data_IF_589920825537
#
_entry.id   IF_589920825537
#
_cell.length_a   1.000
_cell.length_b   1.000
_cell.length_c   1.000
_cell.angle_alpha   90.00
_cell.angle_beta   90.00
_cell.angle_gamma   90.00
#
_symmetry.space_group_name_H-M   'P 1'
#
loop_
_entity.id
_entity.type
_entity.pdbx_description
1 polymer ?
#
# COMPACT_ATOMS: atom_id res chain seq x y z
N UNK A 1 -21.45 6.92 -3.44
CA UNK A 1 -21.97 7.12 -4.92
C UNK A 1 -23.26 7.57 -5.19
N UNK A 2 -24.00 7.66 -4.78
CA UNK A 2 -25.51 7.80 -4.89
C UNK A 2 -25.56 9.37 -4.15
N UNK A 3 -25.01 10.11 -3.58
CA UNK A 3 -25.28 10.99 -3.07
C UNK A 3 -25.17 12.80 -4.28
N UNK A 4 -24.52 12.08 -5.73
CA UNK A 4 -24.66 12.61 -6.54
C UNK A 4 -24.27 14.41 -6.31
N UNK A 5 -23.32 14.24 -5.69
CA UNK A 5 -22.40 15.44 -5.36
C UNK A 5 -20.74 15.68 -5.80
N UNK A 6 -20.07 16.29 -5.34
CA UNK A 6 -18.81 16.13 -4.95
C UNK A 6 -18.21 15.36 -4.33
N UNK A 7 -17.95 14.24 -4.04
CA UNK A 7 -17.05 13.54 -3.44
C UNK A 7 -16.02 13.24 -3.34
N UNK A 8 -14.61 12.66 -2.47
CA UNK A 8 -12.97 12.39 -2.42
C UNK A 8 -12.57 11.64 -1.84
N UNK A 9 -12.51 10.31 -1.86
CA UNK A 9 -11.81 9.23 -1.16
C UNK A 9 -10.80 8.95 -0.83
N UNK A 10 -9.88 8.93 0.03
CA UNK A 10 -8.87 8.35 0.15
C UNK A 10 -9.03 7.32 0.87
N UNK A 11 -8.15 5.89 -0.43
CA UNK A 11 -7.95 4.80 0.17
C UNK A 11 -6.51 3.87 0.28
N UNK A 12 -6.15 3.81 1.18
CA UNK A 12 -4.38 3.47 1.62
C UNK A 12 -4.51 2.30 2.16
N UNK A 13 -2.82 2.05 2.13
CA UNK A 13 -3.05 0.60 2.76
C UNK A 13 -1.53 0.11 2.47
N UNK A 14 -0.68 -0.97 2.92
CA UNK A 14 0.03 -1.92 2.60
C UNK A 14 0.26 -2.66 1.01
N UNK A 15 0.88 -2.92 0.32
CA UNK A 15 1.06 -3.60 -0.86
C UNK A 15 -0.08 -4.83 -0.80
N UNK A 16 -0.06 -5.37 -1.55
CA UNK A 16 -0.95 -6.88 -2.00
C UNK A 16 -2.57 -6.92 -0.60
N UNK A 17 -2.96 -6.04 -0.18
CA UNK A 17 -4.20 -5.84 0.72
C UNK A 17 -5.14 -5.94 -0.44
N UNK A 18 -5.28 -5.82 -1.57
CA UNK A 18 -6.41 -5.98 -2.40
C UNK A 18 -6.95 -4.60 -2.94
N UNK A 19 -6.36 -3.15 -2.76
CA UNK A 19 -6.70 -2.37 -2.72
C UNK A 19 -7.72 -2.16 -4.17
N UNK A 20 -6.67 -2.09 -5.21
CA UNK A 20 -7.13 -2.27 -6.64
C UNK A 20 -8.03 -3.00 -7.01
N UNK A 21 -8.21 -3.98 -5.81
CA UNK A 21 -9.39 -5.37 -6.52
C UNK A 21 -10.74 -4.81 -5.77
N UNK A 22 -10.56 -3.94 -4.73
CA UNK A 22 -12.25 -3.21 -4.37
C UNK A 22 -12.30 -2.44 -4.91
N UNK A 23 -11.14 -1.40 -5.58
CA UNK A 23 -11.87 -0.53 -6.10
C UNK A 23 -12.28 -0.96 -7.35
N UNK A 24 -11.71 -1.83 -8.46
CA UNK A 24 -12.31 -2.74 -9.32
C UNK A 24 -13.52 -3.43 -9.07
N UNK A 25 -13.74 -4.16 -8.04
CA UNK A 25 -15.31 -4.39 -7.60
C UNK A 25 -15.83 -3.27 -7.22
N UNK A 26 -15.33 -2.45 -6.79
CA UNK A 26 -16.91 -1.00 -6.92
C UNK A 26 -17.01 -0.54 -7.97
N UNK A 27 -16.15 -0.06 -8.83
CA UNK A 27 -16.80 0.51 -9.82
C UNK A 27 -17.63 -0.48 -11.42
N UNK A 28 -17.61 -1.66 -10.99
CA UNK A 28 -18.44 -2.69 -11.66
C UNK A 28 -19.83 -2.23 -12.20
N UNK A 29 -20.43 -1.73 -13.17
CA UNK A 29 -21.35 -1.09 -13.73
C UNK A 29 -21.66 0.02 -13.65
N UNK A 30 -20.53 0.97 -13.39
CA UNK A 30 -20.42 2.30 -13.00
C UNK A 30 -19.69 3.23 -14.08
N UNK A 31 -19.73 3.91 -14.78
CA UNK A 31 -19.22 5.09 -15.58
C UNK A 31 -17.82 5.28 -14.33
N UNK A 32 -16.80 5.20 -14.84
CA UNK A 32 -15.63 5.48 -14.38
C UNK A 32 -14.08 5.33 -15.27
N UNK A 33 -13.45 6.40 -14.87
CA UNK A 33 -12.14 6.34 -15.76
C UNK A 33 -10.70 5.67 -14.33
N UNK A 34 -10.60 5.29 -14.87
CA UNK A 34 -9.37 3.92 -13.92
C UNK A 34 -8.07 4.51 -14.54
N UNK A 35 -7.44 5.16 -13.50
CA UNK A 35 -5.78 5.75 -14.09
C UNK A 35 -4.96 4.87 -13.14
N UNK A 36 -3.55 4.55 -13.83
CA UNK A 36 -2.93 3.94 -12.99
C UNK A 36 -1.08 4.92 -12.86
N UNK A 37 -1.09 5.41 -11.60
CA UNK A 37 0.19 6.45 -11.54
C UNK A 37 1.67 5.48 -11.82
N UNK A 38 2.21 5.84 -12.92
CA UNK A 38 3.68 4.89 -12.67
C UNK A 38 4.61 5.34 -12.37
N UNK A 39 5.67 4.68 -12.38
CA UNK A 39 7.41 5.20 -11.58
C UNK A 39 8.05 5.29 -13.21
N UNK A 40 7.38 6.51 -13.69
CA UNK A 40 7.98 6.92 -14.82
C UNK A 40 8.13 8.47 -14.69
N UNK A 41 8.57 9.28 -16.17
CA UNK A 41 8.40 10.21 -16.49
C UNK A 41 6.73 11.55 -16.03
N UNK A 42 7.23 12.38 -15.75
CA UNK A 42 5.56 13.34 -15.84
C UNK A 42 5.05 13.36 -17.46
N UNK A 43 6.01 13.49 -18.50
CA UNK A 43 5.23 13.24 -19.74
C UNK A 43 4.75 11.79 -20.38
N UNK A 44 4.90 10.83 -19.24
CA UNK A 44 4.01 9.41 -20.33
C UNK A 44 3.72 9.03 -19.20
N UNK A 45 3.51 9.64 -17.90
CA UNK A 45 2.17 9.91 -16.80
C UNK A 45 0.59 11.15 -17.80
N UNK A 46 1.45 11.98 -17.97
CA UNK A 46 0.58 13.08 -18.99
C UNK A 46 -0.18 11.99 -20.05
N UNK A 47 0.68 11.65 -21.11
CA UNK A 47 0.26 10.47 -22.43
C UNK A 47 -0.83 9.47 -21.50
N UNK A 48 -0.63 8.84 -20.76
CA UNK A 48 -1.05 7.46 -20.04
C UNK A 48 -2.49 8.08 -19.31
N UNK A 49 -2.91 9.09 -18.75
CA UNK A 49 -4.03 9.76 -18.07
C UNK A 49 -4.63 10.25 -19.53
N UNK A 50 -4.00 10.96 -20.14
CA UNK A 50 -5.11 11.70 -21.61
C UNK A 50 -5.56 10.37 -22.45
N UNK A 51 -4.71 9.00 -22.22
CA UNK A 51 -5.68 8.22 -23.45
C UNK A 51 -6.81 7.79 -22.28
N UNK A 52 -6.39 7.32 -20.94
CA UNK A 52 -7.50 7.19 -20.17
C UNK A 52 -8.75 8.17 -20.07
N UNK A 53 -8.48 9.86 -20.33
CA UNK A 53 -9.89 10.50 -20.22
C UNK A 53 -10.60 10.96 -21.84
N UNK A 54 -9.49 10.54 -22.71
CA UNK A 54 -10.00 10.39 -24.42
C UNK A 54 -10.36 8.86 -25.07
N UNK A 55 -10.58 7.91 -23.90
CA UNK A 55 -10.67 6.36 -24.41
C UNK A 55 -9.79 6.35 -25.55
N UNK A 56 -8.91 6.82 -25.58
CA UNK A 56 -8.19 6.59 -27.11
C UNK A 56 -6.65 5.92 -26.71
N UNK A 57 -6.32 4.80 -27.30
CA UNK A 57 -4.87 4.17 -27.72
C UNK A 57 -3.65 5.10 -28.31
N UNK A 58 -4.48 6.02 -29.18
CA UNK A 58 -3.27 6.97 -29.72
C UNK A 58 -2.52 7.64 -28.59
N UNK A 59 -0.94 7.52 -28.92
CA UNK A 59 -0.26 8.20 -28.44
C UNK A 59 0.21 9.76 -29.07
N UNK A 60 -0.08 10.29 -29.74
CA UNK A 60 -0.53 11.45 -30.93
C UNK A 60 -1.60 12.28 -30.18
N UNK A 61 -2.12 11.70 -29.19
CA UNK A 61 -3.42 12.47 -28.93
C UNK A 61 -3.29 13.01 -27.35
N UNK A 62 -2.65 13.95 -26.86
CA UNK A 62 -2.53 14.17 -24.99
C UNK A 62 -3.36 15.54 -25.06
N UNK A 63 -3.03 15.51 -23.44
CA UNK A 63 -3.34 16.98 -22.91
C UNK A 63 -2.24 17.45 -23.18
N UNK A 64 -2.33 18.71 -22.93
CA UNK A 64 -0.99 20.19 -22.83
C UNK A 64 -0.11 19.91 -21.54
N UNK A 65 -1.03 19.89 -20.58
CA UNK A 65 -0.72 19.58 -19.03
C UNK A 65 -1.75 18.81 -18.34
N UNK A 66 -1.36 18.03 -17.35
CA UNK A 66 -2.26 17.41 -16.36
C UNK A 66 -3.31 18.83 -15.88
N UNK A 67 -3.24 19.91 -15.95
CA UNK A 67 -4.27 20.76 -15.23
C UNK A 67 -5.50 20.63 -16.29
N UNK A 68 -5.13 21.26 -17.64
CA UNK A 68 -5.77 20.75 -18.77
C UNK A 68 -6.60 19.58 -18.90
N UNK A 69 -5.66 18.22 -18.47
CA UNK A 69 -6.82 16.84 -18.38
C UNK A 69 -7.58 16.41 -17.72
N UNK A 70 -7.07 16.97 -16.26
CA UNK A 70 -8.34 17.32 -15.08
C UNK A 70 -9.11 17.97 -15.18
N UNK A 71 -9.25 19.60 -15.12
CA UNK A 71 -10.47 20.57 -16.11
C UNK A 71 -11.41 19.66 -17.08
N UNK A 72 -10.62 18.97 -17.84
CA UNK A 72 -11.89 18.20 -18.77
C UNK A 72 -12.43 17.24 -18.07
N UNK A 73 -11.96 16.52 -16.63
CA UNK A 73 -12.98 15.49 -16.24
C UNK A 73 -13.77 16.55 -15.10
N UNK A 74 -13.70 17.80 -14.69
CA UNK A 74 -14.34 18.22 -14.11
C UNK A 74 -15.41 19.12 -15.02
N UNK A 75 -15.09 19.49 -15.60
CA UNK A 75 -16.25 19.92 -16.82
C UNK A 75 -17.63 18.60 -17.31
N UNK A 76 -17.08 17.33 -17.54
CA UNK A 76 -17.54 16.36 -17.35
C UNK A 76 -18.39 16.51 -16.68
N UNK A 77 -17.91 16.06 -15.45
CA UNK A 77 -18.75 16.00 -14.06
C UNK A 77 -19.68 16.63 -13.88
N UNK A 78 -19.68 18.05 -14.69
CA UNK A 78 -21.07 19.22 -14.20
C UNK A 78 -22.15 18.28 -14.47
N UNK A 79 -22.02 17.72 -15.62
CA UNK A 79 -23.48 16.69 -16.69
C UNK A 79 -24.28 15.53 -16.10
N UNK A 80 -22.82 14.83 -15.48
CA UNK A 80 -23.24 13.33 -15.03
C UNK A 80 -22.13 12.69 -14.74
N UNK A 81 -22.58 11.66 -13.49
CA UNK A 81 -21.26 11.34 -12.37
C UNK A 81 -20.62 10.33 -12.88
N UNK A 82 -19.07 10.92 -12.76
CA UNK A 82 -18.37 10.01 -13.00
C UNK A 82 -17.11 9.91 -11.70
N UNK A 83 -16.93 8.53 -11.67
CA UNK A 83 -15.97 7.88 -10.82
C UNK A 83 -14.08 8.22 -11.61
N UNK A 84 -13.77 9.13 -11.07
CA UNK A 84 -12.05 9.06 -11.20
C UNK A 84 -11.50 8.59 -10.64
N UNK A 85 -10.64 7.94 -10.88
CA UNK A 85 -9.27 6.62 -9.96
C UNK A 85 -8.27 7.11 -10.55
N UNK A 86 -7.31 7.55 -9.72
CA UNK A 86 -5.88 7.67 -9.43
C UNK A 86 -5.44 6.49 -8.80
N UNK A 87 -4.87 5.06 -9.21
CA UNK A 87 -4.49 4.53 -8.15
C UNK A 87 -2.72 4.90 -8.24
N UNK A 88 -2.25 4.35 -7.33
CA UNK A 88 -0.78 4.16 -7.05
C UNK A 88 -0.12 5.71 -7.22
N UNK A 89 -1.09 6.57 -6.49
CA UNK A 89 -1.11 8.05 -6.72
C UNK A 89 0.43 8.73 -6.21
N UNK A 90 0.93 7.95 -5.40
CA UNK A 90 2.53 8.62 -4.86
C UNK A 90 3.41 8.43 -5.94
N UNK A 91 3.49 7.60 -7.21
CA UNK A 91 4.32 7.44 -8.34
C UNK A 91 3.65 8.54 -8.98
N UNK A 92 2.61 9.04 -9.28
CA UNK A 92 2.04 9.89 -9.96
C UNK A 92 2.68 11.17 -9.31
N UNK A 93 1.97 11.52 -8.69
CA UNK A 93 2.96 12.61 -7.23
C UNK A 93 4.53 12.96 -7.34
N UNK A 94 5.45 12.10 -7.25
CA UNK A 94 6.84 12.09 -7.44
C UNK A 94 7.43 12.16 -8.28
N UNK A 95 6.67 12.05 -9.91
CA UNK A 95 6.79 12.13 -11.03
C UNK A 95 6.46 13.95 -11.32
N UNK A 96 5.53 14.19 -10.71
CA UNK A 96 4.90 15.50 -11.26
C UNK A 96 4.49 16.34 -9.73
N UNK A 97 4.80 16.72 -8.43
CA UNK A 97 4.99 17.35 -7.47
C UNK A 97 3.75 18.58 -7.29
N UNK A 98 3.39 19.34 -8.28
CA UNK A 98 2.51 20.24 -8.21
C UNK A 98 0.84 19.55 -8.52
N UNK A 99 1.11 18.31 -8.81
CA UNK A 99 -0.18 17.65 -9.05
C UNK A 99 -0.86 17.44 -8.05
N UNK A 100 -0.56 17.52 -6.53
CA UNK A 100 -1.45 17.93 -5.45
C UNK A 100 -2.33 19.12 -5.23
N UNK A 101 -1.29 20.28 -5.58
CA UNK A 101 -1.78 22.18 -5.94
C UNK A 101 -2.66 21.89 -6.98
N UNK A 102 -2.47 21.40 -7.97
CA UNK A 102 -3.66 21.65 -9.31
C UNK A 102 -4.67 21.02 -9.16
N UNK A 103 -4.77 19.98 -8.27
CA UNK A 103 -6.18 19.42 -7.79
C UNK A 103 -6.45 20.44 -6.47
N UNK A 104 -6.11 20.80 -5.72
CA UNK A 104 -6.28 21.29 -4.63
C UNK A 104 -7.28 22.58 -5.74
N UNK A 105 -6.44 23.36 -6.62
CA UNK A 105 -7.21 24.39 -7.05
C UNK A 105 -8.67 24.11 -7.67
N UNK A 106 -8.89 22.94 -8.56
CA UNK A 106 -9.90 23.02 -9.42
C UNK A 106 -11.04 22.34 -8.22
N UNK A 107 -10.82 21.51 -7.54
CA UNK A 107 -11.64 20.70 -6.85
C UNK A 107 -12.30 22.07 -5.58
N UNK A 108 -11.96 22.79 -5.28
CA UNK A 108 -12.08 24.10 -4.49
C UNK A 108 -12.58 25.47 -5.59
N UNK A 109 -12.33 24.80 -7.05
CA UNK A 109 -13.40 25.80 -7.85
C UNK A 109 -14.46 25.13 -8.29
N UNK A 110 -14.44 23.78 -8.28
CA UNK A 110 -15.70 23.27 -8.88
C UNK A 110 -16.51 22.28 -8.24
N UNK A 111 -16.19 22.16 -6.79
CA UNK A 111 -16.82 21.43 -5.78
C UNK A 111 -18.44 21.49 -5.61
N UNK A 112 -18.46 22.57 -5.66
CA UNK A 112 -20.37 23.08 -5.53
C UNK A 112 -21.13 22.35 -6.99
N UNK A 113 -20.84 22.45 -7.91
CA UNK A 113 -21.27 22.37 -9.15
C UNK A 113 -20.99 20.64 -9.77
N UNK A 114 -19.61 20.24 -9.36
CA UNK A 114 -19.15 18.85 -10.13
C UNK A 114 -19.99 17.58 -9.35
N UNK A 115 -20.54 16.72 -10.48
CA UNK A 115 -20.38 15.39 -9.54
C UNK A 115 -19.76 14.40 -9.55
N UNK A 116 -18.49 14.94 -9.67
CA UNK A 116 -17.18 13.59 -9.93
C UNK A 116 -17.07 13.08 -8.55
N UNK A 117 -16.81 11.52 -8.52
CA UNK A 117 -16.22 10.80 -7.18
C UNK A 117 -14.76 10.66 -7.39
N UNK A 118 -13.94 11.64 -6.54
CA UNK A 118 -12.65 11.35 -7.12
C UNK A 118 -12.15 10.37 -5.60
N UNK A 119 -11.32 9.47 -5.87
CA UNK A 119 -10.90 8.43 -5.26
C UNK A 119 -8.91 8.71 -5.57
N UNK A 120 -8.46 9.08 -4.48
CA UNK A 120 -6.96 8.45 -4.37
C UNK A 120 -6.83 7.33 -3.74
N UNK A 121 -5.68 6.54 -4.55
CA UNK A 121 -5.24 4.91 -3.92
C UNK A 121 -3.56 5.16 -3.83
N UNK A 122 -3.20 4.76 -2.65
CA UNK A 122 -1.80 4.29 -3.04
C UNK A 122 -1.27 3.59 -1.82
N UNK A 123 -0.08 2.71 -2.17
CA UNK A 123 0.33 1.20 -1.67
C UNK A 123 1.22 2.03 -0.11
N UNK A 124 1.86 3.58 -0.74
CA UNK A 124 2.95 3.77 0.28
C UNK A 124 2.45 4.68 1.69
N UNK A 125 2.20 3.99 2.30
CA UNK A 125 1.38 4.58 3.96
C UNK A 125 1.97 6.09 4.22
N UNK A 126 3.18 5.73 4.49
CA UNK A 126 4.18 7.24 4.90
C UNK A 126 3.82 8.58 4.08
N UNK A 127 3.50 8.31 2.37
CA UNK A 127 3.57 9.22 1.54
C UNK A 127 1.75 9.81 1.56
N UNK A 128 1.15 9.01 1.57
CA UNK A 128 -0.69 8.99 1.95
C UNK A 128 -0.91 9.34 3.15
N UNK A 129 -0.26 9.14 4.23
CA UNK A 129 -0.44 9.67 5.71
C UNK A 129 0.01 11.64 5.51
N UNK A 130 1.15 11.76 5.24
CA UNK A 130 1.81 12.48 5.06
C UNK A 130 1.75 14.04 3.97
N UNK A 131 1.48 13.19 2.65
CA UNK A 131 1.66 14.21 1.67
C UNK A 131 0.18 14.36 1.01
N UNK A 132 -0.89 13.57 1.63
CA UNK A 132 -2.27 13.47 0.96
C UNK A 132 -3.20 13.75 2.22
N UNK A 133 -2.93 13.11 3.14
CA UNK A 133 -3.66 13.10 4.53
C UNK A 133 -3.16 14.53 5.60
N UNK A 134 -1.97 14.65 5.50
CA UNK A 134 -1.37 15.16 6.62
C UNK A 134 -2.10 16.75 6.39
N UNK A 135 -1.78 17.71 7.57
CA UNK A 135 -2.03 18.86 8.05
C UNK A 135 -1.44 20.19 6.91
N UNK A 136 -0.19 20.02 5.56
CA UNK A 136 0.48 20.35 5.20
C UNK A 136 0.08 20.18 3.76
N UNK A 137 -0.35 19.29 3.73
CA UNK A 137 -1.27 18.73 2.20
C UNK A 137 -1.97 19.79 1.59
N UNK A 138 -1.76 19.86 0.34
CA UNK A 138 -2.92 20.92 -0.46
C UNK A 138 -4.04 20.45 -0.12
N UNK A 139 -4.41 18.63 -0.11
CA UNK A 139 -5.44 18.41 -0.36
C UNK A 139 -6.22 18.53 0.99
N UNK A 140 -5.06 18.56 2.25
CA UNK A 140 -6.26 18.43 3.77
C UNK A 140 -7.60 19.23 3.61
N UNK A 141 -8.17 18.51 4.26
CA UNK A 141 -9.77 18.59 5.12
C UNK A 141 -10.66 19.12 3.32
N UNK A 142 -10.02 18.55 2.03
CA UNK A 142 -11.02 18.51 1.29
C UNK A 142 -11.09 17.01 0.17
N UNK A 143 -11.18 15.78 1.82
CA UNK A 143 -11.60 14.59 1.72
C UNK A 143 -13.21 14.83 1.71
N UNK A 144 -13.99 14.13 1.86
CA UNK A 144 -15.16 13.64 2.13
C UNK A 144 -15.20 12.24 2.89
N UNK A 145 -14.25 11.51 2.56
CA UNK A 145 -13.60 9.93 3.21
C UNK A 145 -12.77 9.33 3.38
N UNK A 146 -12.03 8.54 4.08
CA UNK A 146 -10.77 8.06 4.19
C UNK A 146 -11.03 6.45 4.64
N UNK A 147 -10.32 5.55 3.78
CA UNK A 147 -10.40 4.01 3.86
C UNK A 147 -8.97 3.60 3.99
N UNK A 148 -8.58 3.40 5.44
CA UNK A 148 -7.19 2.35 5.68
C UNK A 148 -7.43 1.31 5.37
N UNK A 149 -7.37 0.36 4.78
CA UNK A 149 -7.43 -0.69 4.42
C UNK A 149 -6.53 -1.65 4.79
N UNK A 150 -6.63 -2.71 6.08
CA UNK A 150 -6.14 -3.73 6.59
C UNK A 150 -6.15 -4.56 6.17
N UNK A 151 -4.74 -5.66 6.33
CA UNK A 151 -4.88 -6.95 5.57
C UNK A 151 -5.97 -7.36 6.87
N UNK A 152 -6.52 -8.61 6.35
CA UNK A 152 -8.02 -9.53 7.34
C UNK A 152 -7.51 -9.60 8.62
N UNK A 153 -8.64 -9.80 9.48
CA UNK A 153 -8.30 -9.93 10.88
C UNK A 153 -8.41 -11.96 11.03
N UNK A 154 -7.68 -12.29 12.30
CA UNK A 154 -8.29 -13.65 12.15
C UNK A 154 -9.38 -14.38 11.81
N UNK A 155 -10.57 -14.01 12.24
CA UNK A 155 -11.94 -14.29 12.23
C UNK A 155 -12.19 -14.06 10.50
N UNK A 156 -11.84 -12.76 9.87
CA UNK A 156 -11.77 -12.68 8.55
C UNK A 156 -10.68 -13.90 7.59
N UNK A 157 -9.77 -14.18 8.18
CA UNK A 157 -9.08 -15.15 7.54
C UNK A 157 -9.81 -16.66 7.40
N UNK A 158 -10.32 -16.95 9.13
CA UNK A 158 -11.15 -18.09 8.87
C UNK A 158 -12.73 -18.26 7.82
N UNK A 159 -13.14 -16.75 7.56
CA UNK A 159 -14.57 -16.93 6.80
C UNK A 159 -13.72 -17.32 5.24
N UNK A 160 -12.54 -16.92 4.84
CA UNK A 160 -12.15 -17.10 3.81
C UNK A 160 -12.08 -18.35 3.36
N UNK A 161 -11.64 -19.18 3.82
CA UNK A 161 -11.22 -20.91 3.71
C UNK A 161 -12.74 -21.31 3.95
N UNK A 162 -12.76 -22.24 3.64
CA UNK A 162 -14.03 -23.13 3.67
C UNK A 162 -13.86 -24.96 3.95
N UNK A 163 -12.72 -24.91 3.83
CA UNK A 163 -12.57 -26.64 4.11
C UNK A 163 -11.51 -27.02 5.30
N UNK A 164 -10.57 -25.82 5.41
CA UNK A 164 -9.52 -25.88 6.03
C UNK A 164 -9.89 -25.97 7.37
N UNK A 165 -9.52 -26.64 8.45
CA UNK A 165 -9.27 -27.08 10.15
C UNK A 165 -9.33 -25.31 10.71
N UNK A 166 -9.66 -25.57 11.84
CA UNK A 166 -9.66 -24.02 12.53
C UNK A 166 -8.01 -24.01 12.83
N UNK A 167 -7.63 -24.96 13.72
CA UNK A 167 -6.05 -25.01 13.43
C UNK A 167 -5.20 -24.69 12.44
N UNK A 168 -5.88 -25.55 11.04
CA UNK A 168 -5.09 -24.92 10.04
C UNK A 168 -5.20 -23.23 9.42
N UNK A 169 -6.22 -23.28 9.40
CA UNK A 169 -6.41 -21.90 9.24
C UNK A 169 -5.39 -20.54 10.20
N UNK A 170 -5.28 -20.99 11.94
CA UNK A 170 -4.72 -20.64 12.51
C UNK A 170 -3.23 -20.68 11.82
N UNK A 171 -2.55 -21.64 11.85
CA UNK A 171 -1.48 -21.42 11.05
C UNK A 171 -0.82 -20.59 9.96
N UNK A 172 -2.29 -20.65 8.88
CA UNK A 172 -2.38 -19.96 7.56
C UNK A 172 -2.00 -17.95 8.43
N UNK A 173 -3.31 -17.79 9.07
CA UNK A 173 -3.26 -16.84 9.62
C UNK A 173 -2.08 -16.02 9.95
N UNK A 174 -0.77 -17.55 11.09
CA UNK A 174 0.63 -16.84 11.34
C UNK A 174 1.62 -16.85 10.48
N UNK A 175 1.02 -17.32 9.01
CA UNK A 175 2.26 -17.44 8.01
C UNK A 175 1.87 -16.36 7.26
N UNK A 176 0.37 -15.59 7.26
CA UNK A 176 0.30 -14.31 5.94
C UNK A 176 -0.18 -13.09 6.67
N UNK A 177 -0.33 -13.00 8.06
CA UNK A 177 -0.93 -11.64 8.75
C UNK A 177 -2.04 -11.25 8.31
N UNK A 178 -2.83 -12.69 7.45
CA UNK A 178 -4.38 -12.41 6.77
C UNK A 178 -3.90 -11.21 5.59
N UNK A 179 -2.48 -11.43 5.10
CA UNK A 179 -2.43 -10.35 3.54
C UNK A 179 -3.08 -11.42 2.41
N UNK A 180 -4.66 -10.35 1.98
CA UNK A 180 -5.16 -11.39 0.78
C UNK A 180 -4.45 -11.87 -0.40
N UNK A 181 -2.99 -11.41 -0.93
CA UNK A 181 -2.55 -11.91 -1.99
C UNK A 181 -1.93 -13.42 -1.29
N UNK A 182 -1.44 -13.68 -0.36
CA UNK A 182 -0.41 -14.46 0.45
C UNK A 182 -1.40 -15.39 0.70
N UNK A 183 -3.02 -15.23 1.15
CA UNK A 183 -4.00 -16.44 1.82
C UNK A 183 -4.64 -16.83 0.35
N UNK A 184 -4.51 -16.13 -1.10
CA UNK A 184 -5.11 -16.92 -2.09
C UNK A 184 -3.56 -17.68 -2.55
N UNK A 185 -2.61 -17.89 -2.44
CA UNK A 185 -1.73 -18.73 -2.69
C UNK A 185 -1.92 -20.35 -1.75
N UNK A 186 -2.89 -20.19 -1.21
CA UNK A 186 -3.10 -21.50 -0.51
C UNK A 186 -4.38 -22.20 -0.85
N UNK A 187 -4.11 -23.46 -1.08
CA UNK A 187 -4.72 -24.19 -2.16
C UNK A 187 -5.68 -24.97 -1.06
N UNK A 188 -6.85 -25.30 -1.02
CA UNK A 188 -7.77 -26.00 0.01
C UNK A 188 -8.29 -27.91 -0.60
N UNK A 189 -7.61 -28.29 -1.60
CA UNK A 189 -7.17 -29.48 -2.05
C UNK A 189 -5.65 -29.80 -2.06
N UNK A 190 -5.44 -29.09 -1.17
CA UNK A 190 -3.55 -30.16 -0.66
C UNK A 190 -3.53 -29.85 0.64
N UNK A 191 -2.96 -30.49 1.49
CA UNK A 191 -2.51 -30.25 2.83
C UNK A 191 -2.14 -29.23 3.15
N UNK A 192 -1.79 -28.69 4.14
CA UNK A 192 -1.04 -27.96 4.60
C UNK A 192 0.23 -27.62 4.63
N UNK A 193 0.80 -28.71 4.96
CA UNK A 193 2.33 -29.00 4.57
C UNK A 193 2.59 -28.87 3.43
N UNK A 194 1.92 -29.45 2.48
CA UNK A 194 2.19 -29.21 0.61
C UNK A 194 2.18 -28.14 0.56
N UNK A 195 1.36 -27.43 0.78
CA UNK A 195 0.76 -26.15 0.31
C UNK A 195 2.62 -25.18 1.25
N UNK A 196 2.53 -25.07 2.25
CA UNK A 196 3.75 -24.20 2.91
C UNK A 196 5.08 -24.82 2.12
N UNK A 197 5.45 -26.25 1.38
CA UNK A 197 6.53 -26.14 1.11
C UNK A 197 6.70 -25.81 -0.76
N UNK A 198 5.26 -26.09 -1.33
CA UNK A 198 5.15 -25.11 -2.18
C UNK A 198 5.07 -23.60 -2.28
N UNK A 199 4.28 -22.88 -1.30
CA UNK A 199 4.32 -21.42 -1.25
C UNK A 199 5.98 -20.87 -1.01
N UNK A 200 6.50 -21.28 0.21
CA UNK A 200 7.58 -21.01 0.71
C UNK A 200 8.72 -21.47 0.78
N UNK A 201 9.14 -23.29 0.56
CA UNK A 201 9.96 -23.62 0.37
C UNK A 201 10.61 -24.15 -1.03
N UNK A 202 9.83 -24.20 -1.80
CA UNK A 202 10.16 -24.32 -3.28
C UNK A 202 11.09 -23.07 -4.11
N UNK A 203 12.04 -23.06 -4.70
CA UNK A 203 12.33 -22.38 -5.42
C UNK A 203 11.67 -21.87 -6.36
N UNK A 204 10.76 -22.23 -6.87
CA UNK A 204 9.55 -21.56 -7.26
C UNK A 204 8.28 -21.23 -6.74
N UNK A 205 7.88 -20.94 -5.49
CA UNK A 205 6.96 -20.76 -4.18
C UNK A 205 7.33 -19.00 -4.63
N UNK A 206 6.32 -18.43 -4.76
CA UNK A 206 5.26 -17.58 -4.64
C UNK A 206 6.39 -16.81 -3.37
N UNK A 207 6.40 -16.89 -2.23
CA UNK A 207 7.06 -16.55 -0.92
C UNK A 207 8.77 -16.81 -0.79
N UNK A 208 9.12 -17.55 -1.27
CA UNK A 208 10.35 -18.12 -1.33
C UNK A 208 11.20 -16.66 -1.28
N UNK A 209 11.59 -15.63 -2.08
CA UNK A 209 12.10 -14.73 -2.52
C UNK A 209 11.49 -13.15 -2.29
N UNK A 210 10.01 -13.60 -1.70
CA UNK A 210 8.94 -12.34 -1.46
C UNK A 210 9.46 -11.25 -0.53
N UNK A 211 10.31 -11.27 0.70
CA UNK A 211 10.18 -10.38 1.74
C UNK A 211 11.45 -9.48 0.90
N UNK A 212 12.70 -10.69 0.39
CA UNK A 212 13.47 -9.86 0.16
C UNK A 212 13.91 -8.59 -1.04
N UNK A 213 12.65 -9.83 -2.12
CA UNK A 213 11.66 -8.49 -3.17
C UNK A 213 11.08 -7.88 -2.63
N UNK A 214 10.30 -7.22 -1.65
CA UNK A 214 9.34 -6.44 -0.98
C UNK A 214 10.27 -5.32 -0.62
N UNK A 215 11.12 -5.88 -0.09
CA UNK A 215 12.67 -4.59 0.35
C UNK A 215 13.30 -4.23 -0.73
N UNK A 216 13.17 -4.31 -1.56
CA UNK A 216 14.13 -4.47 -3.15
C UNK A 216 12.95 -2.92 -3.34
N UNK A 217 12.14 -3.31 -4.01
CA UNK A 217 10.94 -2.41 -4.11
C UNK A 217 10.65 -1.33 -3.36
N UNK A 218 10.77 -0.77 -2.36
CA UNK A 218 10.47 -0.33 -1.14
C UNK A 218 11.87 0.53 -0.90
N UNK A 219 12.87 0.23 -0.90
CA UNK A 219 13.94 0.69 -0.27
C UNK A 219 14.84 0.90 -0.75
N UNK A 220 16.05 1.77 -0.73
CA UNK A 220 16.92 2.14 -1.93
C UNK A 220 18.33 1.04 -1.70
N UNK A 221 18.57 1.03 0.14
CA UNK A 221 19.61 -0.07 0.12
C UNK A 221 18.57 -1.12 1.29
N UNK A 222 18.25 -2.36 0.32
CA UNK A 222 18.05 -3.21 0.63
C UNK A 222 18.58 -4.45 1.65
N UNK A 223 20.23 -4.06 1.56
CA UNK A 223 21.07 -5.43 2.56
C UNK A 223 20.95 -4.76 4.20
N UNK A 224 21.22 -3.49 4.40
CA UNK A 224 20.65 -2.68 5.63
C UNK A 224 19.62 -3.14 6.24
N UNK A 225 18.20 -3.13 5.71
CA UNK A 225 17.00 -3.46 5.89
C UNK A 225 16.51 -4.69 6.18
N UNK A 226 17.32 -5.54 5.49
CA UNK A 226 17.44 -7.45 5.47
C UNK A 226 17.84 -7.82 6.99
N UNK A 227 19.06 -7.15 6.85
CA UNK A 227 19.97 -7.20 8.14
C UNK A 227 19.11 -7.25 9.75
N UNK A 228 18.58 -5.53 9.46
CA UNK A 228 17.51 -5.42 10.86
C UNK A 228 16.53 -6.20 11.31
N UNK A 229 15.98 -6.24 9.92
CA UNK A 229 14.54 -7.45 9.77
C UNK A 229 15.06 -9.08 10.44
N UNK A 230 16.06 -9.33 10.23
CA UNK A 230 16.76 -10.48 10.72
C UNK A 230 17.26 -10.41 12.19
N UNK A 231 17.87 -9.44 12.17
CA UNK A 231 18.30 -9.30 13.95
C UNK A 231 16.81 -9.09 14.86
N UNK A 232 16.03 -8.86 14.23
CA UNK A 232 14.50 -8.80 14.91
C UNK A 232 14.13 -10.05 15.06
N UNK A 233 13.68 -10.69 14.40
CA UNK A 233 13.29 -11.90 13.70
C UNK A 233 14.13 -13.15 14.85
N UNK A 234 15.36 -12.97 14.64
CA UNK A 234 16.24 -13.34 15.91
C UNK A 234 16.46 -12.89 17.31
N UNK A 235 15.48 -12.17 17.96
CA UNK A 235 15.20 -12.05 19.08
C UNK A 235 15.75 -10.90 19.66
N UNK A 236 16.29 -9.88 18.53
CA UNK A 236 17.12 -8.61 19.23
C UNK A 236 15.72 -7.81 18.74
N UNK A 237 15.31 -7.37 20.45
CA UNK A 237 14.22 -6.21 20.36
C UNK A 237 14.12 -4.59 20.89
N UNK A 238 15.57 -4.02 21.46
CA UNK A 238 15.91 -2.65 21.70
C UNK A 238 16.80 -1.86 20.95
N UNK A 239 16.77 -1.34 20.58
CA UNK A 239 16.85 -0.27 19.51
C UNK A 239 18.87 -0.38 19.67
N UNK A 240 19.62 -0.89 20.59
CA UNK A 240 20.92 -1.15 20.76
C UNK A 240 21.24 -2.54 20.43
N UNK A 241 20.50 -3.35 20.59
CA UNK A 241 20.60 -4.84 20.39
C UNK A 241 20.59 -4.72 19.28
N UNK A 242 19.86 -4.37 18.21
CA UNK A 242 19.55 -4.05 16.62
C UNK A 242 21.02 -3.23 16.09
N UNK A 243 21.02 -2.61 16.37
CA UNK A 243 21.84 -1.47 15.92
C UNK A 243 23.54 -2.14 15.96
N UNK A 244 23.78 -2.90 17.21
CA UNK A 244 25.28 -3.51 17.63
C UNK A 244 24.86 -4.63 16.81
N UNK A 245 24.07 -5.84 16.40
CA UNK A 245 24.01 -7.06 15.32
C UNK A 245 24.29 -6.56 14.46
N UNK A 246 23.40 -5.35 13.58
CA UNK A 246 23.90 -5.03 12.48
C UNK A 246 24.86 -4.39 11.68
N UNK A 247 25.76 -3.79 12.81
CA UNK A 247 27.39 -2.82 13.27
C UNK A 247 26.99 -1.40 12.44
N UNK A 248 25.89 -0.96 12.95
CA UNK A 248 25.46 0.14 12.27
C UNK A 248 25.37 1.49 13.53
N UNK A 249 25.67 2.70 13.36
CA UNK A 249 24.66 3.96 14.65
C UNK A 249 23.63 3.61 14.54
N UNK A 250 23.57 3.90 15.81
CA UNK A 250 21.87 3.98 16.84
C UNK A 250 21.11 4.77 16.10
N UNK A 251 21.60 6.29 15.37
CA UNK A 251 21.08 7.01 14.74
C UNK A 251 20.64 6.79 13.35
N UNK A 252 21.27 5.93 12.53
CA UNK A 252 21.10 5.73 11.27
C UNK A 252 20.21 4.89 11.46
N UNK A 253 20.47 3.66 12.26
CA UNK A 253 19.61 2.24 13.08
C UNK A 253 17.92 2.77 13.03
N UNK A 254 17.47 3.94 13.68
CA UNK A 254 16.65 4.35 14.20
C UNK A 254 15.79 5.14 12.79
N UNK A 255 16.40 5.15 11.96
CA UNK A 255 16.19 5.71 10.35
C UNK A 255 15.33 4.62 9.44
N UNK A 256 16.46 3.55 9.84
CA UNK A 256 15.99 2.48 8.77
C UNK A 256 15.16 1.59 9.86
N UNK A 257 14.18 1.80 10.84
CA UNK A 257 13.15 1.30 11.65
C UNK A 257 12.27 2.15 11.21
N UNK A 258 11.95 3.73 11.11
CA UNK A 258 11.08 4.40 10.93
C UNK A 258 10.50 3.93 9.60
N UNK A 259 11.14 3.93 8.89
CA UNK A 259 11.16 3.22 7.46
C UNK A 259 10.39 2.04 7.00
N UNK A 260 10.86 0.94 8.04
CA UNK A 260 9.77 -0.40 8.28
C UNK A 260 9.04 0.27 9.01
N UNK A 261 9.07 0.96 9.64
CA UNK A 261 7.37 0.81 10.99
C UNK A 261 6.43 1.86 9.69
N UNK A 262 6.83 2.32 9.04
CA UNK A 262 5.79 3.37 7.96
C UNK A 262 5.62 1.69 6.67
N UNK A 263 6.31 0.70 6.61
CA UNK A 263 5.96 0.08 5.38
C UNK A 263 4.79 -1.08 6.14
N UNK A 264 4.56 -1.28 7.53
CA UNK A 264 4.00 -2.00 8.14
C UNK A 264 4.34 -3.26 8.77
N UNK A 265 5.89 -3.12 8.55
CA UNK A 265 6.67 -4.57 8.83
C UNK A 265 7.11 -4.85 10.30
N UNK A 266 7.38 -3.42 10.91
CA UNK A 266 7.74 -3.40 12.48
C UNK A 266 6.94 -2.48 12.76
N UNK A 267 6.74 -2.90 14.27
CA UNK A 267 5.85 -2.39 14.95
C UNK A 267 7.09 -1.90 16.22
N UNK A 268 6.77 -0.75 16.63
CA UNK A 268 6.96 -0.04 18.12
C UNK A 268 6.30 -0.50 19.36
N UNK A 269 6.46 -1.05 20.39
CA UNK A 269 5.92 -1.08 21.54
C UNK A 269 6.14 -0.57 22.31
N UNK A 270 5.31 0.71 22.88
CA UNK A 270 5.76 1.03 24.67
C UNK A 270 5.06 0.86 25.38
N UNK A 271 5.64 0.81 26.80
CA UNK A 271 4.54 0.66 27.81
C UNK A 271 3.62 1.99 27.77
N UNK A 272 2.50 2.00 28.68
CA UNK A 272 1.30 2.77 28.17
C UNK A 272 1.97 3.57 29.14
N UNK A 273 2.09 2.89 30.79
CA UNK A 273 2.60 3.73 32.23
C UNK A 273 4.11 3.89 32.01
N UNK A 274 4.14 5.32 32.17
CA UNK A 274 5.89 5.92 32.23
C UNK A 274 6.58 5.19 30.71
N UNK A 275 6.15 6.17 29.84
CA UNK A 275 6.42 5.59 28.35
C UNK A 275 8.39 6.28 28.47
N UNK A 276 9.03 5.05 28.40
CA UNK A 276 10.63 5.28 28.42
C UNK A 276 11.23 4.62 27.41
N UNK A 277 12.31 5.29 26.58
CA UNK A 277 12.74 4.78 25.77
C UNK A 277 13.91 3.81 25.57
N UNK A 278 14.12 3.87 26.95
CA UNK A 278 14.81 2.53 27.66
C UNK A 278 14.00 1.13 27.03
N UNK A 279 12.19 1.58 27.59
CA UNK A 279 11.54 0.44 27.78
C UNK A 279 10.90 -0.24 26.34
N UNK A 280 11.43 0.72 25.39
CA UNK A 280 10.92 0.43 23.64
C UNK A 280 10.85 -0.81 22.97
N UNK A 281 10.44 -1.37 23.00
CA UNK A 281 10.65 -2.84 21.89
C UNK A 281 10.23 -2.36 20.60
N UNK A 282 11.26 -3.12 19.47
CA UNK A 282 10.74 -3.47 18.29
C UNK A 282 10.16 -4.93 17.82
N UNK A 283 9.24 -5.05 16.97
CA UNK A 283 8.79 -6.28 17.00
C UNK A 283 8.67 -6.28 15.45
N UNK A 284 8.69 -7.40 14.77
CA UNK A 284 7.83 -7.76 13.34
C UNK A 284 6.58 -7.92 13.80
N UNK A 285 5.89 -6.98 12.87
CA UNK A 285 4.30 -6.63 12.80
C UNK A 285 3.76 -8.26 11.70
N UNK A 286 4.47 -8.15 10.57
CA UNK A 286 4.55 -9.22 9.47
C UNK A 286 4.93 -10.36 9.80
N UNK A 287 4.22 -11.26 10.01
CA UNK A 287 4.45 -12.89 10.65
C UNK A 287 4.94 -13.76 9.45
N UNK A 288 4.80 -13.02 8.12
CA UNK A 288 5.51 -13.62 7.02
C UNK A 288 7.07 -13.44 6.76
N UNK A 289 7.46 -12.28 7.20
CA UNK A 289 8.56 -11.72 7.52
C UNK A 289 9.40 -12.51 8.48
N UNK A 290 8.72 -13.09 9.86
CA UNK A 290 9.16 -13.21 10.47
C UNK A 290 9.02 -15.16 10.56
N UNK A 291 8.53 -15.28 10.18
CA UNK A 291 8.25 -17.24 9.29
C UNK A 291 9.62 -17.22 8.45
N UNK A 292 9.87 -16.27 7.13
CA UNK A 292 10.79 -16.31 6.47
C UNK A 292 12.40 -16.51 6.84
N UNK A 293 12.45 -15.22 7.78
CA UNK A 293 14.05 -14.91 8.21
C UNK A 293 14.65 -15.83 9.29
N UNK A 294 13.37 -16.25 9.87
CA UNK A 294 13.55 -17.37 11.14
C UNK A 294 13.34 -19.21 10.48
N UNK A 295 13.30 -19.57 9.28
CA UNK A 295 12.85 -20.79 9.11
C UNK A 295 13.30 -20.83 7.81
N UNK A 296 13.32 -20.01 6.65
CA UNK A 296 13.36 -19.97 4.94
C UNK A 296 14.70 -19.67 5.10
N UNK A 297 15.15 -18.58 4.94
CA UNK A 297 16.48 -17.70 4.95
C UNK A 297 17.31 -18.54 5.30
N UNK A 298 17.64 -19.02 7.18
CA UNK A 298 18.21 -19.99 7.00
C UNK A 298 18.99 -21.76 6.32
N UNK A 299 17.95 -22.28 6.02
CA UNK A 299 17.84 -22.98 5.12
C UNK A 299 18.19 -22.90 3.35
N UNK A 300 17.90 -21.86 2.78
CA UNK A 300 18.10 -21.33 1.51
C UNK A 300 19.82 -21.89 0.95
#
# INVERSE_FOLDING_TARGET
YNSNKFEFAVIYGRRRIGKTSLIQEFIKNKEALFFTGLETTQKQNLINLSQVILQSNSENISFNSFQAALENIFEQTNKKRIIFIIDEYPYLANSYPAISSILQLLIDKNKENSKLFLILCGSSLSFMEEQVLGYQSPLYGRRTSQYKIKPFSFFETCDYYKTFSYEEKALIYGLTSGIPLYLSLFREDKSLKQNIIDIFLSSNGYLFEEPTNLIKQECRDPSTYNSIIQAIALGATKLSEISNQVGIETGLCTTYIKKLISLGIIIKDTPIYKPSKKQTIYLLADHMFQFWYKFVLPNI
#
